data_IF_945791267018
#
_entry.id   IF_945791267018
#
_cell.length_a   1.000
_cell.length_b   1.000
_cell.length_c   1.000
_cell.angle_alpha   90.00
_cell.angle_beta   90.00
_cell.angle_gamma   90.00
#
_symmetry.space_group_name_H-M   'P 1'
#
loop_
_entity.id
_entity.type
_entity.pdbx_description
1 polymer ?
#
# COMPACT_ATOMS: atom_id res chain seq x y z
N UNK A 1 -37.70 9.94 -27.68
CA UNK A 1 -36.04 10.63 -27.30
C UNK A 1 -36.01 11.10 -26.30
N UNK A 2 -35.24 10.56 -25.55
CA UNK A 2 -34.87 11.12 -24.26
C UNK A 2 -33.65 12.31 -23.95
N UNK A 3 -33.97 13.33 -23.82
CA UNK A 3 -33.63 14.62 -23.89
C UNK A 3 -33.31 14.56 -22.00
N UNK A 4 -31.59 14.53 -21.95
CA UNK A 4 -31.05 14.56 -20.69
C UNK A 4 -30.46 16.16 -20.56
N UNK A 5 -30.78 16.33 -19.67
CA UNK A 5 -30.34 18.15 -19.14
C UNK A 5 -29.39 17.91 -18.48
N UNK A 6 -27.69 18.35 -18.47
CA UNK A 6 -26.81 18.68 -17.72
C UNK A 6 -26.65 20.48 -16.85
N UNK A 7 -26.57 20.70 -16.22
CA UNK A 7 -26.16 21.97 -15.76
C UNK A 7 -24.60 21.56 -15.40
N UNK A 8 -23.94 22.27 -16.23
CA UNK A 8 -22.32 22.02 -15.91
C UNK A 8 -21.72 23.37 -15.37
N UNK A 9 -22.41 24.54 -14.98
CA UNK A 9 -22.34 25.86 -14.23
C UNK A 9 -23.56 26.29 -14.64
N UNK A 10 -23.98 27.68 -13.84
CA UNK A 10 -24.78 28.54 -13.63
C UNK A 10 -25.23 29.01 -15.02
N UNK A 11 -24.04 29.10 -16.17
CA UNK A 11 -24.16 29.62 -17.39
C UNK A 11 -24.37 28.43 -18.72
N UNK A 12 -24.10 27.16 -18.50
CA UNK A 12 -23.45 26.05 -19.29
C UNK A 12 -24.88 25.31 -19.59
N UNK A 13 -25.79 25.13 -20.29
CA UNK A 13 -26.47 23.76 -20.33
C UNK A 13 -26.11 22.67 -21.60
N UNK A 14 -25.58 21.71 -21.63
CA UNK A 14 -25.81 20.40 -22.27
C UNK A 14 -26.57 19.77 -22.86
N UNK A 15 -27.20 19.52 -23.97
CA UNK A 15 -28.64 18.40 -24.85
C UNK A 15 -27.65 17.35 -25.32
N UNK A 16 -27.86 16.51 -24.95
CA UNK A 16 -27.11 15.02 -25.53
C UNK A 16 -28.83 14.21 -25.87
N UNK A 17 -28.72 13.65 -27.03
CA UNK A 17 -29.64 12.77 -27.43
C UNK A 17 -28.91 11.33 -27.97
N UNK A 18 -29.30 10.72 -27.52
CA UNK A 18 -28.39 9.11 -27.36
C UNK A 18 -28.36 8.57 -28.70
N UNK A 19 -28.74 8.92 -29.90
CA UNK A 19 -28.58 8.00 -31.19
C UNK A 19 -27.99 8.70 -31.89
N UNK A 20 -27.72 9.90 -32.25
CA UNK A 20 -27.10 10.75 -33.19
C UNK A 20 -26.20 12.15 -31.94
N UNK A 21 -24.86 11.60 -32.18
CA UNK A 21 -23.53 12.62 -31.76
C UNK A 21 -23.45 13.68 -32.45
N UNK A 22 -24.95 14.65 -32.23
CA UNK A 22 -25.19 16.05 -32.00
C UNK A 22 -25.13 16.75 -30.50
N UNK A 23 -24.29 17.63 -30.69
CA UNK A 23 -23.71 18.21 -28.99
C UNK A 23 -24.29 19.33 -29.71
N UNK A 24 -25.26 19.74 -29.38
CA UNK A 24 -25.94 21.50 -29.37
C UNK A 24 -25.76 22.10 -28.20
N UNK A 25 -25.05 23.50 -28.12
CA UNK A 25 -24.70 23.89 -26.74
C UNK A 25 -25.49 25.07 -26.77
N UNK A 26 -26.71 25.51 -26.02
CA UNK A 26 -27.24 26.67 -25.78
C UNK A 26 -27.14 27.56 -24.44
N UNK A 27 -26.48 28.73 -24.22
CA UNK A 27 -26.06 29.38 -23.42
C UNK A 27 -27.38 29.96 -23.35
N UNK A 28 -27.71 30.51 -21.51
CA UNK A 28 -28.74 31.58 -20.93
C UNK A 28 -28.59 33.32 -21.11
N UNK A 29 -28.51 33.77 -21.92
CA UNK A 29 -28.35 35.12 -22.01
C UNK A 29 -28.55 36.09 -23.46
N UNK A 30 -29.16 36.99 -23.81
CA UNK A 30 -29.23 37.89 -24.73
C UNK A 30 -29.03 37.83 -26.53
N UNK A 31 -29.05 38.27 -27.26
CA UNK A 31 -28.85 38.47 -28.74
C UNK A 31 -28.23 39.51 -28.65
N UNK A 32 -26.82 39.05 -28.38
CA UNK A 32 -25.52 39.85 -29.09
C UNK A 32 -25.00 39.24 -29.92
N UNK A 33 -24.66 39.66 -31.15
CA UNK A 33 -24.17 38.48 -32.22
C UNK A 33 -22.06 38.68 -31.46
N UNK A 34 -21.39 38.04 -31.11
CA UNK A 34 -20.46 37.23 -31.18
C UNK A 34 -19.98 36.24 -31.82
N UNK A 35 -19.54 36.87 -32.78
CA UNK A 35 -18.21 35.37 -33.51
C UNK A 35 -17.13 34.79 -32.56
N UNK A 36 -17.74 33.55 -31.77
CA UNK A 36 -17.01 32.94 -30.86
C UNK A 36 -16.13 32.12 -31.21
N UNK A 37 -14.59 32.34 -31.48
CA UNK A 37 -13.66 31.29 -31.65
C UNK A 37 -13.51 30.05 -30.99
N UNK A 38 -13.34 28.89 -31.05
CA UNK A 38 -13.63 27.66 -29.86
C UNK A 38 -12.17 27.50 -29.51
N UNK A 39 -11.35 28.09 -29.86
CA UNK A 39 -9.86 27.97 -29.25
C UNK A 39 -9.86 28.34 -27.76
N UNK A 40 -10.61 29.51 -27.48
CA UNK A 40 -10.74 30.17 -26.02
C UNK A 40 -11.29 29.81 -25.02
N UNK A 41 -12.48 29.00 -25.44
CA UNK A 41 -12.72 27.96 -24.00
C UNK A 41 -11.97 26.24 -24.25
N UNK A 42 -11.53 26.35 -24.70
CA UNK A 42 -10.56 25.50 -24.49
C UNK A 42 -9.29 25.64 -23.89
N UNK A 43 -8.97 26.57 -23.49
CA UNK A 43 -7.38 27.27 -22.66
C UNK A 43 -7.71 27.28 -21.10
N UNK A 44 -9.41 27.34 -20.87
CA UNK A 44 -10.00 26.90 -19.70
C UNK A 44 -9.55 26.26 -19.01
N UNK A 45 -9.74 24.71 -19.66
CA UNK A 45 -9.80 22.95 -19.35
C UNK A 45 -8.45 22.44 -19.40
N UNK A 46 -7.68 23.07 -19.91
CA UNK A 46 -6.25 22.58 -20.12
C UNK A 46 -5.26 24.11 -20.65
N UNK A 47 -4.32 24.61 -19.46
CA UNK A 47 -3.58 26.21 -19.69
C UNK A 47 -2.38 25.50 -20.47
N UNK A 48 -2.39 25.95 -21.81
CA UNK A 48 -1.49 25.97 -22.15
C UNK A 48 -1.09 24.88 -23.43
N UNK A 49 -2.16 23.56 -23.80
CA UNK A 49 -2.12 23.08 -24.56
C UNK A 49 -2.28 23.62 -26.01
N UNK A 50 -1.80 23.63 -27.25
CA UNK A 50 -2.26 23.89 -28.89
C UNK A 50 -2.60 22.95 -29.16
N UNK A 51 -3.59 22.46 -29.75
CA UNK A 51 -4.04 21.43 -30.49
C UNK A 51 -4.31 22.26 -32.36
N UNK A 52 -3.89 21.28 -33.02
CA UNK A 52 -3.91 21.67 -34.68
C UNK A 52 -4.16 20.01 -35.02
N UNK A 53 -5.30 20.34 -36.04
CA UNK A 53 -5.56 18.98 -36.96
C UNK A 53 -6.50 18.33 -36.38
N UNK A 54 -7.01 17.54 -37.24
CA UNK A 54 -7.87 16.29 -37.06
C UNK A 54 -7.66 15.58 -35.91
N UNK A 55 -6.46 14.92 -35.84
CA UNK A 55 -5.93 14.26 -34.44
C UNK A 55 -6.00 15.17 -33.36
N UNK A 56 -6.01 15.83 -33.40
CA UNK A 56 -6.52 16.93 -31.73
C UNK A 56 -8.04 16.40 -31.55
N UNK A 57 -8.57 16.86 -32.43
CA UNK A 57 -10.23 16.32 -32.58
C UNK A 57 -10.39 15.22 -31.76
N UNK A 58 -9.60 13.74 -32.42
CA UNK A 58 -10.05 12.20 -31.84
C UNK A 58 -9.31 12.32 -30.34
N UNK A 59 -8.41 13.11 -29.97
CA UNK A 59 -7.37 12.75 -28.88
C UNK A 59 -8.58 13.38 -27.56
N UNK A 60 -8.88 14.66 -28.30
CA UNK A 60 -9.99 15.64 -27.41
C UNK A 60 -11.22 14.71 -27.06
N UNK A 61 -11.92 14.17 -28.29
CA UNK A 61 -13.32 13.41 -27.72
C UNK A 61 -13.11 11.97 -27.09
N UNK A 62 -12.14 11.68 -27.15
CA UNK A 62 -11.24 10.50 -26.41
C UNK A 62 -11.58 10.43 -24.91
N UNK A 63 -10.62 12.08 -24.60
CA UNK A 63 -10.47 11.89 -23.25
C UNK A 63 -11.63 12.88 -22.89
N UNK A 64 -12.89 13.90 -23.49
CA UNK A 64 -13.98 13.67 -22.83
C UNK A 64 -14.93 12.86 -22.81
N UNK A 65 -14.94 11.67 -23.70
CA UNK A 65 -15.73 9.93 -23.56
C UNK A 65 -15.24 9.31 -22.30
N UNK A 66 -14.09 9.35 -21.81
CA UNK A 66 -13.27 8.74 -20.74
C UNK A 66 -13.91 9.51 -19.60
N UNK A 67 -13.81 11.22 -19.60
CA UNK A 67 -14.30 11.54 -18.49
C UNK A 67 -15.30 11.46 -17.96
N UNK A 68 -16.48 11.95 -19.42
CA UNK A 68 -17.92 11.65 -18.75
C UNK A 68 -18.52 10.01 -18.44
N UNK A 69 -17.45 9.09 -19.10
CA UNK A 69 -18.01 7.87 -18.64
C UNK A 69 -17.68 7.46 -17.24
N UNK A 70 -16.71 7.82 -16.87
CA UNK A 70 -16.33 8.43 -15.32
C UNK A 70 -17.19 8.78 -14.62
N UNK A 71 -17.58 9.94 -14.98
CA UNK A 71 -18.78 10.96 -14.49
C UNK A 71 -19.69 10.04 -14.17
N UNK A 72 -20.42 9.67 -15.47
CA UNK A 72 -21.48 8.62 -15.15
C UNK A 72 -21.07 7.34 -13.84
N UNK A 73 -20.34 6.69 -13.82
CA UNK A 73 -19.32 5.91 -13.13
C UNK A 73 -20.13 6.13 -11.71
N UNK A 74 -19.47 7.77 -11.42
CA UNK A 74 -19.72 8.32 -9.69
C UNK A 74 -21.25 8.79 -9.82
N UNK A 75 -21.68 9.06 -10.74
CA UNK A 75 -23.15 9.46 -10.34
C UNK A 75 -24.11 7.93 -10.21
N UNK A 76 -23.84 6.86 -10.71
CA UNK A 76 -24.30 5.56 -10.22
C UNK A 76 -23.98 4.78 -9.05
N UNK A 77 -22.73 5.36 -8.43
CA UNK A 77 -21.54 4.99 -7.22
C UNK A 77 -22.21 5.79 -5.77
N UNK A 78 -22.88 5.03 -5.09
CA UNK A 78 -23.56 5.39 -3.58
C UNK A 78 -22.63 5.78 -3.25
N UNK A 79 -21.96 7.24 -2.39
CA UNK A 79 -21.36 7.50 -2.08
C UNK A 79 -20.72 6.71 -0.39
N UNK A 80 -21.57 6.18 -0.22
CA UNK A 80 -21.95 4.79 1.09
C UNK A 80 -20.39 4.12 0.80
N UNK A 81 -20.37 3.84 -0.34
CA UNK A 81 -19.42 2.26 -0.95
C UNK A 81 -17.98 1.95 -1.24
N UNK A 82 -17.82 3.34 -0.90
CA UNK A 82 -16.04 3.57 -0.77
C UNK A 82 -15.11 2.82 0.09
N UNK A 83 -15.70 3.13 1.51
CA UNK A 83 -14.71 2.14 3.06
C UNK A 83 -15.16 1.02 2.63
N UNK A 84 -16.76 0.39 1.91
CA UNK A 84 -16.94 -0.98 2.12
C UNK A 84 -15.89 -1.82 0.96
N UNK A 85 -15.59 -0.81 -0.27
CA UNK A 85 -15.50 -1.42 -1.93
C UNK A 85 -13.81 -2.00 -1.26
N UNK A 86 -12.86 -1.06 -0.30
CA UNK A 86 -12.01 -1.76 0.04
C UNK A 86 -11.63 -2.87 0.78
N UNK A 87 -12.33 -2.87 1.46
CA UNK A 87 -12.45 -3.75 2.64
C UNK A 87 -13.10 -5.11 1.78
N UNK A 88 -13.80 -5.12 0.40
CA UNK A 88 -14.08 -6.25 0.10
C UNK A 88 -13.19 -6.25 -0.96
N UNK A 89 -12.32 -5.85 -1.46
CA UNK A 89 -11.22 -5.94 -2.53
C UNK A 89 -10.35 -6.70 -1.45
N UNK A 90 -9.77 -6.44 -0.17
CA UNK A 90 -9.25 -6.90 0.53
C UNK A 90 -9.57 -8.58 0.72
N UNK A 91 -10.67 -8.33 1.28
CA UNK A 91 -11.33 -9.79 1.49
C UNK A 91 -11.22 -10.92 0.00
N UNK A 92 -11.76 -10.34 -1.22
CA UNK A 92 -11.28 -11.43 -2.25
C UNK A 92 -9.83 -11.80 -2.45
N UNK A 93 -9.03 -10.89 -2.41
CA UNK A 93 -7.10 -10.89 -2.64
C UNK A 93 -6.96 -12.07 -1.66
N UNK A 94 -7.49 -11.62 -0.20
CA UNK A 94 -6.60 -12.85 0.79
C UNK A 94 -7.29 -14.14 0.48
N UNK A 95 -8.76 -13.97 0.40
CA UNK A 95 -9.46 -15.61 -0.03
C UNK A 95 -8.64 -15.97 -1.18
N UNK A 96 -8.79 -15.47 -2.25
CA UNK A 96 -7.88 -16.08 -3.57
C UNK A 96 -6.36 -15.69 -3.13
N UNK A 97 -5.64 -15.30 -2.74
CA UNK A 97 -4.08 -15.55 -2.33
C UNK A 97 -4.55 -17.11 -1.34
N UNK A 98 -4.86 -17.20 -0.54
CA UNK A 98 -5.24 -18.39 0.22
C UNK A 98 -5.49 -19.62 -0.37
N UNK A 99 -6.28 -19.62 -1.11
CA UNK A 99 -6.92 -20.53 -2.14
C UNK A 99 -5.93 -20.94 -3.51
N UNK A 100 -5.13 -19.74 -3.75
CA UNK A 100 -4.01 -20.46 -4.60
C UNK A 100 -2.55 -20.93 -3.86
N UNK A 101 -2.45 -20.22 -2.78
CA UNK A 101 -1.32 -20.76 -1.98
C UNK A 101 -1.67 -22.73 -1.84
N UNK A 102 -2.63 -22.30 -1.37
CA UNK A 102 -3.03 -23.90 -0.82
C UNK A 102 -3.42 -24.81 -2.18
N UNK A 103 -3.60 -24.75 -3.33
CA UNK A 103 -3.77 -25.22 -4.72
C UNK A 103 -2.78 -25.76 -4.62
N UNK A 104 -1.87 -24.56 -5.05
CA UNK A 104 -0.45 -24.86 -5.77
C UNK A 104 0.66 -26.02 -5.07
N UNK A 105 0.35 -25.61 -3.52
CA UNK A 105 0.84 -26.87 -2.50
C UNK A 105 0.86 -27.85 -2.56
N UNK A 106 -0.69 -28.39 -3.40
CA UNK A 106 -1.16 -29.65 -3.13
C UNK A 106 -0.89 -30.29 -4.53
N UNK A 107 -0.87 -29.78 -5.75
CA UNK A 107 -0.12 -29.75 -6.70
C UNK A 107 1.05 -30.68 -7.33
N UNK A 108 0.94 -31.21 -7.75
CA UNK A 108 2.55 -32.17 -8.71
C UNK A 108 3.04 -30.51 -9.06
N UNK A 109 4.64 -30.84 -8.97
CA UNK A 109 5.41 -29.46 -9.52
C UNK A 109 5.31 -29.18 -10.80
N UNK A 110 4.37 -28.49 -11.53
CA UNK A 110 4.48 -28.36 -12.63
C UNK A 110 4.04 -27.13 -13.34
N UNK A 111 5.28 -26.24 -13.80
CA UNK A 111 5.23 -24.66 -13.96
C UNK A 111 4.05 -24.15 -14.90
N UNK A 112 3.39 -24.91 -16.04
CA UNK A 112 2.40 -24.61 -16.92
C UNK A 112 0.90 -24.65 -16.11
N UNK A 113 0.75 -25.53 -14.97
CA UNK A 113 -0.63 -26.26 -14.41
C UNK A 113 -0.68 -24.43 -13.05
N UNK A 114 0.55 -24.01 -12.59
CA UNK A 114 0.59 -23.59 -11.54
C UNK A 114 0.33 -21.99 -12.14
N UNK A 115 0.88 -21.98 -13.00
CA UNK A 115 0.88 -20.28 -14.03
C UNK A 115 -0.74 -20.61 -14.68
N UNK A 116 -1.20 -21.66 -14.92
CA UNK A 116 -2.95 -21.79 -15.59
C UNK A 116 -3.66 -21.40 -14.12
N UNK A 117 -3.61 -22.14 -12.99
CA UNK A 117 -4.05 -22.10 -11.71
C UNK A 117 -4.49 -20.48 -11.50
N UNK A 118 -3.02 -20.09 -11.09
CA UNK A 118 -2.75 -18.77 -10.95
C UNK A 118 -3.62 -17.59 -12.19
N UNK A 119 -3.96 -18.05 -13.19
CA UNK A 119 -4.68 -16.91 -14.07
C UNK A 119 -6.04 -17.21 -14.28
N UNK A 120 -6.95 -18.02 -13.93
CA UNK A 120 -7.85 -18.58 -13.60
C UNK A 120 -8.50 -17.99 -11.84
N UNK A 121 -7.71 -18.29 -10.78
CA UNK A 121 -8.06 -17.84 -10.03
C UNK A 121 -8.20 -16.22 -9.57
N UNK A 122 -7.02 -15.04 -10.46
CA UNK A 122 -6.49 -14.06 -10.68
C UNK A 122 -7.94 -13.40 -11.15
N UNK A 123 -8.65 -14.29 -12.67
CA UNK A 123 -9.62 -13.84 -13.61
C UNK A 123 -11.07 -13.52 -12.75
N UNK A 124 -11.26 -15.02 -11.66
CA UNK A 124 -12.18 -15.54 -11.10
C UNK A 124 -12.23 -14.19 -10.12
N UNK A 125 -10.72 -13.84 -9.45
CA UNK A 125 -11.19 -12.51 -8.51
C UNK A 125 -11.73 -11.19 -8.57
N UNK A 126 -11.10 -11.01 -9.88
CA UNK A 126 -12.19 -9.84 -10.66
C UNK A 126 -13.23 -9.67 -11.20
N UNK A 127 -13.61 -10.85 -11.62
CA UNK A 127 -15.22 -11.35 -12.04
C UNK A 127 -15.78 -10.61 -10.64
N UNK A 128 -15.69 -11.77 -9.99
CA UNK A 128 -16.37 -12.02 -8.40
C UNK A 128 -16.14 -10.41 -7.32
N UNK A 129 -15.35 -9.58 -7.64
CA UNK A 129 -15.00 -7.79 -7.17
C UNK A 129 -16.01 -7.33 -8.11
N UNK A 130 -16.15 -7.69 -9.40
CA UNK A 130 -17.34 -6.59 -10.80
C UNK A 130 -18.44 -7.04 -9.46
N UNK A 131 -18.68 -8.35 -9.86
CA UNK A 131 -19.62 -8.72 -9.13
C UNK A 131 -20.92 -7.86 -7.85
N UNK A 132 -19.77 -8.07 -6.99
CA UNK A 132 -20.15 -7.67 -5.81
C UNK A 132 -20.35 -6.04 -5.63
N UNK A 133 -19.52 -5.33 -6.62
CA UNK A 133 -19.82 -4.06 -6.91
C UNK A 133 -20.88 -3.84 -7.83
N UNK A 134 -21.58 -4.54 -8.75
CA UNK A 134 -22.74 -4.16 -9.66
C UNK A 134 -22.00 -3.53 -10.70
N UNK A 135 -20.66 -3.56 -11.25
CA UNK A 135 -19.62 -3.17 -12.30
C UNK A 135 -19.62 -3.76 -13.20
N UNK A 136 -19.53 -3.16 -14.69
CA UNK A 136 -18.91 -4.62 -15.92
C UNK A 136 -17.64 -4.14 -15.81
N UNK A 137 -17.03 -5.47 -15.90
CA UNK A 137 -15.60 -6.14 -15.88
C UNK A 137 -14.91 -5.22 -16.31
N UNK A 138 -14.97 -4.04 -17.79
CA UNK A 138 -14.15 -3.39 -18.28
C UNK A 138 -14.09 -1.76 -17.48
N UNK A 139 -15.19 -1.75 -16.51
CA UNK A 139 -14.88 -0.69 -15.43
C UNK A 139 -13.94 -0.59 -14.37
N UNK A 140 -13.50 -1.52 -13.91
CA UNK A 140 -12.49 -1.98 -13.05
C UNK A 140 -11.31 -1.22 -12.90
N UNK A 141 -10.27 -1.41 -14.22
CA UNK A 141 -9.06 -0.51 -14.53
C UNK A 141 -9.20 1.08 -14.15
N UNK A 142 -10.28 1.63 -14.55
CA UNK A 142 -10.99 3.45 -14.31
C UNK A 142 -11.15 3.10 -12.28
N UNK A 143 -11.77 2.27 -12.04
CA UNK A 143 -12.21 2.20 -11.12
C UNK A 143 -10.50 2.60 -9.89
N UNK A 144 -10.05 1.35 -10.28
CA UNK A 144 -8.81 1.46 -9.56
C UNK A 144 -7.67 2.46 -9.82
N UNK A 145 -7.53 3.05 -11.05
CA UNK A 145 -6.44 4.31 -11.01
C UNK A 145 -7.35 5.55 -10.70
N UNK A 146 -8.48 5.24 -10.73
CA UNK A 146 -9.14 6.37 -9.41
C UNK A 146 -8.89 6.57 -8.06
N UNK A 147 -8.91 4.63 -7.50
CA UNK A 147 -8.44 4.56 -5.91
C UNK A 147 -6.83 4.95 -5.73
N UNK A 148 -5.91 4.81 -6.82
CA UNK A 148 -4.82 4.87 -6.53
C UNK A 148 -4.59 6.63 -7.08
N UNK A 149 -5.36 7.15 -7.96
CA UNK A 149 -5.20 8.38 -7.99
C UNK A 149 -6.72 9.04 -7.86
N UNK A 150 -6.55 9.96 -6.57
CA UNK A 150 -8.08 10.24 -5.74
C UNK A 150 -8.18 11.84 -6.29
N UNK A 151 -6.54 12.24 -7.37
CA UNK A 151 -6.65 13.84 -8.20
C UNK A 151 -6.17 14.78 -6.74
N UNK A 152 -6.25 14.61 -5.78
CA UNK A 152 -5.53 15.62 -4.55
C UNK A 152 -4.14 15.87 -4.74
N UNK A 153 -3.66 16.63 -4.23
CA UNK A 153 -2.09 16.79 -4.18
C UNK A 153 -1.49 16.15 -3.19
N UNK A 154 -1.86 15.77 -2.16
CA UNK A 154 -1.59 14.84 -1.05
C UNK A 154 -1.49 13.56 -1.52
N UNK A 155 -2.45 13.16 -1.89
CA UNK A 155 -2.41 11.57 -2.46
C UNK A 155 -0.84 12.26 -3.62
N UNK A 156 -0.48 12.76 -4.57
CA UNK A 156 0.57 12.78 -5.45
C UNK A 156 1.36 12.62 -5.37
N UNK A 157 2.25 13.73 -3.61
CA UNK A 157 3.51 13.47 -3.03
C UNK A 157 3.41 12.22 -2.19
N UNK A 158 2.46 11.60 -1.70
CA UNK A 158 2.70 10.30 -0.76
C UNK A 158 3.25 8.80 -1.84
N UNK A 159 2.41 8.65 -3.05
CA UNK A 159 2.77 8.32 -3.72
C UNK A 159 4.43 8.40 -4.74
N UNK A 160 4.60 9.90 -4.96
CA UNK A 160 5.76 9.85 -4.92
C UNK A 160 6.73 9.60 -4.17
N UNK A 161 6.53 9.78 -3.03
CA UNK A 161 7.62 9.29 -1.72
C UNK A 161 7.56 7.83 -1.58
N UNK A 162 6.68 7.10 -2.01
CA UNK A 162 6.84 5.75 -2.19
C UNK A 162 7.68 5.20 -2.99
N UNK A 163 7.04 5.95 -4.14
CA UNK A 163 8.07 5.48 -5.52
C UNK A 163 9.41 5.89 -5.11
N UNK A 164 9.85 7.02 -4.39
CA UNK A 164 11.21 7.05 -3.96
C UNK A 164 11.74 6.00 -2.70
N UNK A 165 10.79 5.46 -2.02
CA UNK A 165 11.23 4.47 -1.16
C UNK A 165 11.43 3.02 -2.02
N UNK A 166 10.73 3.03 -2.73
CA UNK A 166 10.57 1.69 -3.68
C UNK A 166 11.94 1.52 -4.80
N UNK A 167 12.49 2.39 -5.43
CA UNK A 167 13.44 2.72 -5.91
C UNK A 167 14.91 3.01 -4.89
N UNK A 168 14.81 3.58 -3.76
CA UNK A 168 16.01 3.14 -3.01
C UNK A 168 15.83 1.66 -2.88
N UNK A 169 15.14 1.11 -2.25
CA UNK A 169 14.74 -0.33 -2.52
C UNK A 169 15.88 -1.09 -3.53
N UNK A 170 15.36 -0.41 -4.48
CA UNK A 170 15.61 -1.42 -5.44
C UNK A 170 17.23 -1.32 -6.37
N UNK A 171 17.60 -0.05 -6.06
CA UNK A 171 18.95 0.18 -6.08
C UNK A 171 19.45 -0.21 -4.47
N UNK A 172 19.66 -0.46 -3.11
CA UNK A 172 20.14 -1.16 -2.23
C UNK A 172 19.99 -2.68 -2.81
N UNK A 173 19.36 -3.03 -3.34
CA UNK A 173 19.12 -4.58 -3.68
C UNK A 173 20.31 -4.91 -5.05
N UNK A 174 20.55 -3.59 -6.05
CA UNK A 174 21.41 -4.30 -7.17
C UNK A 174 22.48 -3.55 -6.64
N UNK A 175 22.99 -2.76 -5.53
CA UNK A 175 24.14 -2.88 -5.04
C UNK A 175 24.63 -4.27 -4.04
N UNK A 176 23.82 -4.45 -3.08
CA UNK A 176 23.84 -5.76 -1.99
C UNK A 176 24.42 -7.14 -2.94
N UNK A 177 23.56 -7.40 -3.99
CA UNK A 177 23.61 -8.37 -4.94
C UNK A 177 25.12 -7.92 -6.19
N UNK A 178 25.39 -7.17 -6.55
CA UNK A 178 27.01 -6.39 -7.19
C UNK A 178 28.11 -7.43 -5.73
N UNK A 179 27.84 -6.93 -4.50
CA UNK A 179 28.70 -7.13 -3.36
C UNK A 179 28.69 -8.97 -2.92
N UNK A 180 27.65 -9.13 -3.32
CA UNK A 180 27.59 -10.78 -3.06
C UNK A 180 27.71 -11.32 -1.82
N UNK A 181 27.34 -10.35 -0.45
CA UNK A 181 26.81 -10.44 0.50
C UNK A 181 26.31 -9.18 1.13
N UNK A 182 25.01 -10.09 1.95
CA UNK A 182 24.07 -9.57 2.75
C UNK A 182 24.58 -9.78 4.53
N UNK A 183 24.25 -8.93 5.82
CA UNK A 183 24.58 -8.99 6.71
C UNK A 183 22.82 -8.43 7.37
N UNK A 184 22.82 -8.84 8.37
CA UNK A 184 21.43 -7.88 9.43
C UNK A 184 21.29 -6.95 9.16
N UNK A 185 22.30 -6.19 9.10
CA UNK A 185 22.49 -4.63 9.29
C UNK A 185 21.76 -4.09 7.90
N UNK A 186 22.44 -4.61 6.85
CA UNK A 186 21.93 -4.67 5.30
C UNK A 186 20.56 -4.69 5.28
N UNK A 187 19.90 -5.81 5.96
CA UNK A 187 18.24 -6.33 6.22
C UNK A 187 17.61 -4.86 6.99
N UNK A 188 18.21 -4.15 7.77
CA UNK A 188 17.24 -3.16 8.48
C UNK A 188 17.08 -1.72 7.30
N UNK A 189 17.63 -1.57 6.30
CA UNK A 189 17.39 -0.90 5.11
C UNK A 189 16.07 -0.97 4.75
N UNK A 190 15.87 -2.51 4.35
CA UNK A 190 14.14 -3.01 4.35
C UNK A 190 13.18 -2.38 4.95
N UNK A 191 13.71 -2.63 6.43
CA UNK A 191 13.32 -2.07 7.98
C UNK A 191 12.45 -0.66 7.72
N UNK A 192 14.01 0.12 7.62
CA UNK A 192 13.78 1.67 7.63
C UNK A 192 12.47 2.27 6.22
N UNK A 193 12.77 1.21 5.17
CA UNK A 193 12.03 2.10 3.98
C UNK A 193 10.85 1.38 4.25
N UNK A 194 10.41 0.47 4.80
CA UNK A 194 8.61 0.08 4.89
C UNK A 194 8.06 0.58 6.29
N UNK A 195 8.88 0.61 7.40
CA UNK A 195 8.64 2.12 8.34
C UNK A 195 8.08 3.24 7.66
N UNK A 196 8.65 3.79 6.79
CA UNK A 196 8.55 5.40 6.54
C UNK A 196 7.37 5.50 5.75
N UNK A 197 7.31 4.54 4.65
CA UNK A 197 5.57 4.64 4.11
C UNK A 197 4.93 4.13 4.88
N UNK A 198 5.02 3.31 6.19
CA UNK A 198 3.79 3.43 7.07
C UNK A 198 3.41 4.51 7.79
N UNK A 199 4.58 4.78 8.54
CA UNK A 199 4.39 6.44 9.01
C UNK A 199 3.99 7.49 8.06
N UNK A 200 4.14 7.40 6.88
CA UNK A 200 3.68 8.67 6.03
C UNK A 200 2.50 8.43 5.46
N UNK A 201 1.89 6.95 5.54
CA UNK A 201 0.50 6.40 5.39
C UNK A 201 -0.65 6.61 6.40
N UNK A 202 0.38 5.94 7.52
CA UNK A 202 -0.84 6.58 9.02
C UNK A 202 -1.23 8.07 9.49
N UNK A 203 0.04 8.97 8.43
CA UNK A 203 -0.15 10.37 8.50
C UNK A 203 -1.21 11.04 7.56
N UNK A 204 -0.81 10.56 6.83
CA UNK A 204 -1.78 10.99 5.59
C UNK A 204 -2.86 10.34 4.85
N UNK A 205 -2.72 9.31 4.76
CA UNK A 205 -3.70 8.23 3.95
C UNK A 205 -3.81 7.05 4.51
N UNK A 206 -4.72 6.46 5.80
CA UNK A 206 -4.60 5.69 6.23
C UNK A 206 -5.45 4.46 5.48
N UNK A 207 -6.38 4.84 4.98
CA UNK A 207 -7.48 4.15 4.28
C UNK A 207 -6.61 3.19 3.08
N UNK A 208 -5.58 4.44 2.46
CA UNK A 208 -4.71 3.87 1.09
C UNK A 208 -3.71 2.64 1.72
N UNK A 209 -3.20 3.26 2.56
CA UNK A 209 -1.80 2.47 3.78
C UNK A 209 -2.31 1.30 4.15
N UNK A 210 -3.59 1.65 4.24
CA UNK A 210 -4.18 0.15 4.80
C UNK A 210 -4.33 -0.98 3.50
N UNK A 211 -5.06 -0.41 2.24
CA UNK A 211 -5.57 -1.04 1.63
C UNK A 211 -4.65 -2.17 0.67
N UNK A 212 -3.37 -0.88 0.72
CA UNK A 212 -2.20 -0.89 -0.19
C UNK A 212 -0.89 -2.22 0.52
N UNK A 213 -1.12 -2.32 1.73
CA UNK A 213 -0.33 -3.26 2.97
C UNK A 213 -0.65 -3.97 2.87
N UNK A 214 -2.27 -4.35 2.98
CA UNK A 214 -3.29 -5.99 2.44
C UNK A 214 -2.88 -6.62 0.92
N UNK A 215 -2.73 -5.49 -0.15
CA UNK A 215 -2.50 -6.36 -1.38
C UNK A 215 -0.99 -6.86 -1.41
N UNK A 216 0.27 -5.48 -1.10
CA UNK A 216 1.26 -5.97 -1.07
C UNK A 216 1.74 -7.46 -0.21
N UNK A 217 0.89 -7.73 1.35
CA UNK A 217 1.25 -8.98 1.72
C UNK A 217 0.52 -9.73 0.59
N UNK A 218 -0.59 -10.25 0.30
CA UNK A 218 -0.70 -10.83 -0.98
C UNK A 218 0.10 -11.02 -2.36
N UNK A 219 0.64 -10.02 -2.63
CA UNK A 219 1.77 -10.13 -3.52
C UNK A 219 3.15 -11.05 -3.09
N UNK A 220 3.18 -10.87 -2.09
CA UNK A 220 4.79 -11.52 -1.51
C UNK A 220 4.44 -12.52 -1.39
N UNK A 221 3.16 -13.36 -0.48
CA UNK A 221 2.77 -14.88 -0.27
C UNK A 221 3.10 -15.63 -2.07
N UNK A 222 1.90 -15.00 -3.20
CA UNK A 222 1.89 -15.19 -4.38
C UNK A 222 3.64 -15.45 -5.11
N UNK A 223 4.28 -14.36 -4.65
CA UNK A 223 5.53 -14.28 -4.85
C UNK A 223 6.81 -15.42 -4.70
N UNK A 224 6.07 -15.33 -3.26
CA UNK A 224 7.72 -16.68 -2.44
C UNK A 224 6.37 -18.44 -2.98
N UNK A 225 5.36 -18.14 -3.40
CA UNK A 225 4.62 -19.51 -4.41
C UNK A 225 5.38 -19.88 -5.42
N UNK A 226 5.29 -19.15 -6.17
CA UNK A 226 6.44 -19.30 -7.43
C UNK A 226 7.72 -19.78 -7.24
N UNK A 227 8.39 -18.68 -6.08
CA UNK A 227 9.94 -19.20 -5.98
C UNK A 227 9.49 -20.30 -5.81
N UNK A 228 9.43 -20.77 -4.50
CA UNK A 228 9.64 -22.13 -3.60
C UNK A 228 8.46 -23.38 -4.84
N UNK A 229 7.84 -23.51 -5.42
CA UNK A 229 7.35 -24.02 -6.45
C UNK A 229 8.63 -24.35 -7.35
N UNK A 230 9.46 -23.36 -7.88
CA UNK A 230 10.39 -23.12 -8.69
C UNK A 230 9.70 -23.08 -10.31
N UNK A 231 8.68 -22.22 -10.46
CA UNK A 231 7.71 -22.26 -11.33
C UNK A 231 8.63 -21.03 -12.61
N UNK A 232 8.78 -21.71 -13.22
CA UNK A 232 9.34 -21.09 -14.77
C UNK A 232 8.41 -19.81 -15.53
N UNK A 233 8.88 -18.62 -15.83
CA UNK A 233 10.25 -18.32 -16.15
C UNK A 233 11.15 -17.47 -14.60
N UNK A 234 9.60 -17.61 -13.54
CA UNK A 234 9.71 -16.59 -12.33
C UNK A 234 11.08 -17.10 -11.27
N UNK A 235 10.86 -18.41 -11.21
CA UNK A 235 11.85 -18.48 -10.02
C UNK A 235 12.86 -18.47 -9.98
N UNK A 236 13.54 -18.51 -11.06
CA UNK A 236 15.20 -18.19 -11.51
C UNK A 236 15.57 -16.46 -11.38
N UNK A 237 14.83 -15.70 -11.77
CA UNK A 237 14.96 -14.49 -11.86
C UNK A 237 14.63 -14.09 -9.67
N UNK A 238 13.68 -14.70 -9.25
CA UNK A 238 13.38 -14.65 -7.59
C UNK A 238 14.07 -15.02 -7.24
N UNK A 239 14.77 -16.10 -7.37
CA UNK A 239 15.93 -16.64 -6.33
C UNK A 239 17.70 -15.70 -6.51
N UNK A 240 18.05 -15.38 -8.11
CA UNK A 240 18.77 -14.42 -8.17
C UNK A 240 18.98 -13.38 -7.38
N UNK A 241 17.72 -12.61 -6.67
CA UNK A 241 17.19 -11.27 -6.00
C UNK A 241 17.20 -11.63 -4.47
N UNK A 242 16.59 -12.74 -4.61
CA UNK A 242 16.13 -12.77 -2.72
C UNK A 242 16.78 -14.08 -2.06
N UNK A 243 17.91 -14.88 -2.28
CA UNK A 243 18.60 -15.90 -1.58
C UNK A 243 20.21 -15.36 -1.12
N UNK A 244 20.04 -13.91 -1.58
CA UNK A 244 21.54 -13.39 -0.89
C UNK A 244 20.93 -12.82 0.22
N UNK A 245 19.51 -12.65 0.54
CA UNK A 245 18.93 -11.76 1.69
C UNK A 245 18.78 -12.99 2.88
N UNK A 246 18.48 -14.25 2.52
CA UNK A 246 18.11 -15.24 3.40
C UNK A 246 18.79 -15.13 4.88
N UNK A 247 17.78 -14.97 5.81
CA UNK A 247 18.09 -14.93 7.22
C UNK A 247 17.93 -16.05 8.17
N UNK A 248 18.81 -15.94 9.17
CA UNK A 248 18.84 -17.82 10.29
C UNK A 248 17.71 -18.27 10.01
N UNK A 249 16.09 -17.71 10.24
CA UNK A 249 14.78 -18.14 10.25
C UNK A 249 13.89 -18.40 8.82
N UNK A 250 14.63 -18.44 7.50
CA UNK A 250 14.19 -19.12 6.17
C UNK A 250 15.85 -19.92 5.89
N UNK A 251 14.79 -20.23 4.94
CA UNK A 251 15.51 -21.61 3.94
C UNK A 251 15.44 -21.58 2.59
N UNK A 252 16.46 -21.70 1.61
CA UNK A 252 16.47 -21.73 0.48
C UNK A 252 15.46 -22.52 -0.26
N UNK A 253 14.61 -22.87 0.46
CA UNK A 253 12.84 -23.43 -0.04
C UNK A 253 11.76 -22.80 0.24
N UNK A 254 12.31 -21.90 1.34
CA UNK A 254 10.84 -20.64 1.98
C UNK A 254 11.71 -19.64 2.27
N UNK A 255 11.29 -18.69 2.21
CA UNK A 255 12.02 -16.86 2.52
C UNK A 255 10.73 -16.11 3.52
N UNK A 256 10.40 -16.32 4.60
CA UNK A 256 9.57 -15.92 5.05
C UNK A 256 9.33 -14.50 5.55
N UNK A 257 11.03 -14.05 6.00
CA UNK A 257 11.28 -12.85 6.22
C UNK A 257 10.90 -12.07 5.43
N UNK A 258 10.55 -11.22 4.37
CA UNK A 258 9.99 -10.52 3.96
C UNK A 258 8.57 -10.24 4.00
N UNK A 259 7.90 -11.54 4.26
CA UNK A 259 6.54 -11.52 4.25
C UNK A 259 6.16 -11.59 6.07
N UNK A 260 6.81 -11.91 7.42
CA UNK A 260 6.55 -11.06 8.59
C UNK A 260 7.47 -10.13 8.77
N UNK A 261 7.76 -9.35 8.06
CA UNK A 261 8.76 -7.36 7.97
C UNK A 261 7.34 -6.79 7.66
N UNK A 262 6.37 -7.12 6.04
CA UNK A 262 5.72 -6.98 6.38
C UNK A 262 4.05 -6.84 6.98
N UNK A 263 4.01 -8.21 7.43
CA UNK A 263 2.51 -8.72 8.36
C UNK A 263 3.01 -8.20 9.66
N UNK A 264 3.94 -7.79 10.22
CA UNK A 264 4.55 -7.12 11.35
C UNK A 264 4.48 -5.81 11.47
N UNK A 265 5.39 -5.03 10.52
CA UNK A 265 5.05 -3.53 10.34
C UNK A 265 3.65 -3.05 10.08
N UNK A 266 2.66 -3.48 9.42
CA UNK A 266 1.21 -3.33 9.41
C UNK A 266 0.04 -3.84 10.17
N UNK A 267 0.60 -4.67 11.06
CA UNK A 267 -0.44 -5.47 11.95
C UNK A 267 -1.40 -5.05 12.72
N UNK A 268 -0.77 -3.71 13.18
CA UNK A 268 -1.91 -2.82 14.09
C UNK A 268 -2.74 -2.27 13.26
N UNK A 269 -2.38 -1.70 12.31
CA UNK A 269 -3.49 -1.56 11.47
C UNK A 269 -4.48 -2.29 10.63
N UNK A 270 -4.10 -3.66 10.35
CA UNK A 270 -4.83 -4.38 10.39
C UNK A 270 -5.92 -4.58 11.29
N UNK A 271 -5.45 -4.79 12.77
CA UNK A 271 -6.10 -5.40 14.31
C UNK A 271 -7.43 -3.77 14.23
N UNK A 272 -6.63 -2.53 13.76
CA UNK A 272 -7.44 -1.62 14.53
C UNK A 272 -7.46 -0.31 12.80
N UNK A 273 -8.02 -1.07 11.93
CA UNK A 273 -8.36 0.02 10.99
C UNK A 273 -9.53 0.91 11.10
N UNK A 274 -8.38 2.42 10.60
CA UNK A 274 -9.57 3.50 11.18
C UNK A 274 -9.91 4.39 9.89
N UNK A 275 -10.85 5.00 9.69
CA UNK A 275 -11.20 6.03 8.14
C UNK A 275 -9.89 7.48 8.81
N UNK A 276 -9.95 8.11 7.14
CA UNK A 276 -9.51 8.80 7.61
C UNK A 276 -9.44 9.87 8.45
N UNK A 277 -10.34 10.59 8.78
CA UNK A 277 -10.95 11.32 9.23
C UNK A 277 -11.14 11.39 11.01
N UNK A 278 -10.85 9.78 11.08
CA UNK A 278 -11.20 9.01 12.80
C UNK A 278 -9.42 9.87 13.26
N UNK A 279 -9.48 9.74 14.69
CA UNK A 279 -8.47 9.64 15.60
C UNK A 279 -7.18 8.80 15.38
N UNK A 280 -5.85 9.05 15.43
CA UNK A 280 -5.03 7.95 15.27
C UNK A 280 -4.44 7.83 16.68
N UNK A 281 -4.20 6.50 17.09
CA UNK A 281 -3.65 6.43 18.36
C UNK A 281 -2.09 5.92 18.05
N UNK A 282 -1.59 6.14 19.49
CA UNK A 282 -0.31 5.04 19.43
C UNK A 282 0.03 3.79 18.79
N UNK A 283 -0.94 3.18 19.41
CA UNK A 283 -1.23 1.48 19.24
C UNK A 283 -0.55 1.34 17.52
N UNK A 284 -0.93 2.52 16.56
CA UNK A 284 -1.26 1.81 15.01
C UNK A 284 0.55 2.16 14.85
N UNK A 285 0.96 2.88 15.55
CA UNK A 285 2.82 2.69 15.38
C UNK A 285 3.64 1.46 15.75
N UNK A 286 2.79 0.66 16.81
CA UNK A 286 3.36 -0.43 17.63
C UNK A 286 4.38 -1.17 16.47
N UNK A 287 3.92 -1.56 15.41
CA UNK A 287 4.71 -2.25 14.67
C UNK A 287 6.26 -1.44 13.84
N UNK A 288 5.85 -0.40 13.36
CA UNK A 288 7.12 0.74 13.33
C UNK A 288 7.74 0.43 14.67
N UNK A 289 7.43 0.68 15.72
CA UNK A 289 7.78 1.13 17.25
C UNK A 289 9.35 -0.21 17.29
N UNK A 290 8.52 -1.39 17.20
CA UNK A 290 9.02 -2.81 17.65
C UNK A 290 10.27 -2.89 16.34
N UNK A 291 9.14 -3.59 15.37
CA UNK A 291 10.63 -3.86 14.48
C UNK A 291 11.48 -2.61 13.13
N UNK A 292 10.70 -1.54 13.34
CA UNK A 292 11.39 -0.12 12.64
C UNK A 292 12.28 -0.37 13.10
N UNK A 293 12.21 0.23 14.66
CA UNK A 293 13.12 0.94 15.30
C UNK A 293 13.76 0.34 16.32
N UNK A 294 13.06 -0.68 17.31
CA UNK A 294 13.48 -1.63 18.30
C UNK A 294 14.53 -1.93 17.74
N UNK A 295 13.91 -3.72 17.36
CA UNK A 295 14.77 -4.39 16.29
C UNK A 295 15.85 -4.35 15.32
N UNK A 296 15.75 -3.00 14.50
CA UNK A 296 16.68 -2.56 14.11
C UNK A 296 17.45 -1.90 14.79
N UNK A 297 17.52 -1.04 15.87
CA UNK A 297 18.72 -1.08 16.76
C UNK A 297 19.04 -2.18 17.98
N UNK A 298 18.44 -3.01 17.95
CA UNK A 298 18.92 -4.04 18.81
C UNK A 298 19.95 -4.62 17.67
N UNK A 299 19.73 -5.18 16.44
CA UNK A 299 20.72 -5.62 16.15
C UNK A 299 22.08 -4.78 15.15
N UNK A 300 21.86 -3.48 15.55
CA UNK A 300 23.05 -3.01 14.66
C UNK A 300 23.41 -2.22 16.14
N UNK A 301 23.20 -1.99 17.11
CA UNK A 301 24.14 -1.81 17.86
C UNK A 301 24.50 -3.25 19.22
N UNK A 302 23.71 -4.33 19.26
CA UNK A 302 23.72 -5.48 19.71
C UNK A 302 25.22 -6.36 18.49
N UNK A 303 25.02 -6.02 17.33
CA UNK A 303 26.37 -6.65 16.67
C UNK A 303 27.71 -6.02 16.29
N UNK A 304 27.54 -4.06 16.77
CA UNK A 304 28.81 -3.16 17.01
C UNK A 304 29.48 -3.33 18.17
N UNK A 305 28.21 -3.43 19.17
CA UNK A 305 28.90 -3.25 20.99
C UNK A 305 28.30 -4.43 22.08
N UNK A 306 27.72 -5.09 21.39
CA UNK A 306 27.74 -6.17 21.89
C UNK A 306 28.04 -7.31 23.06
N UNK A 307 28.27 -7.57 23.81
CA UNK A 307 29.56 -8.53 25.08
C UNK A 307 28.85 -9.32 25.37
N UNK A 308 27.37 -9.17 25.71
CA UNK A 308 26.88 -9.37 27.51
C UNK A 308 25.47 -10.78 26.14
N UNK A 309 25.98 -11.58 26.29
CA UNK A 309 24.79 -12.79 25.64
C UNK A 309 23.57 -13.30 27.09
N UNK A 310 22.53 -12.98 26.63
CA UNK A 310 21.58 -13.58 27.10
C UNK A 310 20.98 -15.02 27.09
N UNK A 311 21.08 -15.76 28.32
CA UNK A 311 21.73 -16.97 28.55
C UNK A 311 20.64 -17.78 26.82
N UNK A 312 21.45 -19.07 26.83
CA UNK A 312 20.35 -19.44 25.69
C UNK A 312 20.76 -18.93 24.28
N UNK A 313 20.36 -17.86 24.52
CA UNK A 313 19.99 -16.66 23.27
C UNK A 313 21.19 -16.37 22.62
N UNK A 314 20.79 -16.04 21.00
CA UNK A 314 22.62 -15.27 20.26
C UNK A 314 22.22 -13.62 20.24
N UNK A 315 20.94 -13.01 21.17
CA UNK A 315 21.13 -11.51 21.28
C UNK A 315 21.57 -11.06 22.32
N UNK A 316 22.19 -9.97 22.42
CA UNK A 316 22.92 -8.90 23.40
C UNK A 316 22.02 -8.54 24.54
N UNK A 317 22.13 -7.95 25.58
CA UNK A 317 21.79 -7.48 26.59
C UNK A 317 22.30 -5.82 26.04
N UNK A 318 23.04 -5.25 25.77
CA UNK A 318 22.88 -4.12 25.15
C UNK A 318 22.34 -4.07 23.97
N UNK A 319 22.02 -5.12 22.73
CA UNK A 319 20.87 -4.93 21.68
C UNK A 319 19.61 -4.47 22.53
N UNK A 320 19.02 -5.60 23.82
CA UNK A 320 18.05 -5.34 24.21
C UNK A 320 17.30 -3.72 25.07
N UNK A 321 18.81 -3.43 25.51
CA UNK A 321 18.83 -1.84 26.16
C UNK A 321 18.46 -1.05 24.82
N UNK A 322 18.99 -1.28 23.72
CA UNK A 322 19.09 -0.43 22.98
C UNK A 322 17.73 -0.34 22.22
N UNK A 323 17.15 -1.28 21.89
CA UNK A 323 15.76 -1.81 22.07
C UNK A 323 14.71 -1.43 22.43
N UNK A 324 14.96 -0.90 23.50
CA UNK A 324 13.92 -0.18 24.64
C UNK A 324 14.02 0.93 24.63
N UNK A 325 15.33 1.85 24.73
CA UNK A 325 15.84 3.11 24.34
C UNK A 325 14.84 3.74 23.28
N UNK A 326 15.08 2.72 22.21
CA UNK A 326 14.80 3.23 20.77
C UNK A 326 13.10 3.01 20.19
N UNK A 327 12.47 1.93 20.95
CA UNK A 327 11.20 1.90 21.31
C UNK A 327 10.64 3.47 21.76
N UNK A 328 10.99 3.64 23.17
CA UNK A 328 10.56 4.20 24.10
C UNK A 328 10.77 6.13 23.42
N UNK A 329 11.69 6.14 23.21
CA UNK A 329 11.98 7.30 21.85
C UNK A 329 11.20 8.15 21.34
N UNK A 330 10.98 6.72 20.17
CA UNK A 330 10.17 6.71 19.08
C UNK A 330 8.71 7.09 19.39
N UNK A 331 8.22 6.13 20.52
CA UNK A 331 6.66 6.38 20.94
C UNK A 331 6.80 8.01 21.62
N UNK A 332 7.68 8.41 21.85
CA UNK A 332 7.55 9.82 22.71
C UNK A 332 7.88 10.63 21.48
N UNK A 333 8.40 10.57 20.82
CA UNK A 333 8.43 10.99 19.42
C UNK A 333 6.84 11.73 18.67
N UNK A 334 6.30 10.21 18.29
CA UNK A 334 5.77 10.07 17.66
C UNK A 334 4.41 10.78 18.28
N UNK A 335 4.10 10.76 19.75
CA UNK A 335 3.05 11.30 20.65
C UNK A 335 3.17 12.87 20.68
N UNK A 336 4.41 13.48 20.66
CA UNK A 336 5.19 14.95 20.57
C UNK A 336 4.46 15.28 19.31
N UNK A 337 5.14 14.83 18.05
CA UNK A 337 5.31 15.76 16.86
C UNK A 337 3.97 15.49 15.89
N UNK A 338 3.61 13.99 16.11
CA UNK A 338 2.49 13.39 15.50
C UNK A 338 1.19 13.43 16.09
N UNK A 339 1.09 12.58 16.97
CA UNK A 339 -0.08 12.88 17.63
C UNK A 339 -0.68 14.32 18.40
N UNK A 340 0.38 15.09 18.50
CA UNK A 340 0.52 16.35 18.96
C UNK A 340 -0.76 16.32 20.31
N UNK A 341 -0.77 15.24 21.44
CA UNK A 341 -0.99 14.36 22.55
C UNK A 341 0.21 15.49 23.57
N UNK A 342 -0.18 15.53 25.01
CA UNK A 342 -0.08 15.58 25.82
C UNK A 342 0.19 14.22 26.40
N UNK A 343 2.03 14.26 26.84
CA UNK A 343 2.47 13.04 27.32
C UNK A 343 2.01 12.92 29.11
N UNK A 344 0.93 11.99 29.57
CA UNK A 344 0.62 12.44 31.41
C UNK A 344 1.68 11.12 31.91
N UNK A 345 1.50 11.23 33.29
CA UNK A 345 2.53 10.01 33.86
C UNK A 345 2.32 8.80 33.59
N UNK A 346 0.68 8.45 33.53
CA UNK A 346 0.54 7.16 32.95
C UNK A 346 0.78 6.95 31.82
N UNK A 347 0.43 7.66 30.75
CA UNK A 347 1.03 7.21 29.52
C UNK A 347 2.43 7.25 29.40
N UNK A 348 3.51 7.65 29.69
CA UNK A 348 4.80 7.55 29.66
C UNK A 348 5.15 6.09 30.49
N UNK A 349 4.25 5.72 31.78
CA UNK A 349 4.84 4.72 32.10
C UNK A 349 4.34 3.31 31.71
N UNK A 350 3.42 3.63 30.17
CA UNK A 350 2.91 2.44 29.60
C UNK A 350 3.55 2.51 28.43
N UNK A 351 4.21 3.21 27.90
CA UNK A 351 4.85 3.60 26.97
C UNK A 351 6.18 2.57 27.60
N UNK A 352 6.65 2.91 28.73
CA UNK A 352 8.21 2.66 29.18
C UNK A 352 7.83 0.97 29.31
N UNK A 353 6.71 0.42 30.38
CA UNK A 353 5.96 -0.82 30.37
C UNK A 353 6.90 -1.44 28.73
N UNK A 354 5.58 -1.43 27.35
CA UNK A 354 5.96 -1.52 26.10
C UNK A 354 7.26 -1.92 25.84
N UNK A 355 7.95 -0.94 25.68
CA UNK A 355 9.34 -1.16 25.39
C UNK A 355 10.39 -1.98 26.57
N UNK A 356 10.02 -2.28 27.45
CA UNK A 356 10.78 -3.31 28.52
C UNK A 356 10.15 -4.22 28.24
N UNK A 357 9.02 -4.98 27.93
CA UNK A 357 8.30 -5.96 27.88
C UNK A 357 8.65 -6.43 26.32
N UNK A 358 8.65 -5.66 25.26
CA UNK A 358 9.05 -6.12 24.05
C UNK A 358 10.69 -6.38 24.03
N UNK A 359 11.61 -5.60 24.70
CA UNK A 359 12.84 -5.94 24.79
C UNK A 359 13.38 -7.16 25.04
N UNK A 360 12.77 -7.88 26.58
CA UNK A 360 12.61 -9.08 27.14
C UNK A 360 12.04 -10.17 26.01
N UNK A 361 10.90 -9.85 25.63
CA UNK A 361 10.86 -10.90 24.40
C UNK A 361 11.73 -10.89 23.47
N UNK A 362 11.85 -9.83 23.00
CA UNK A 362 13.34 -9.80 21.71
C UNK A 362 13.80 -10.90 22.49
N UNK A 363 14.99 -11.00 23.25
CA UNK A 363 15.98 -11.39 23.73
C UNK A 363 15.65 -12.88 23.81
N UNK A 364 14.16 -13.11 24.17
CA UNK A 364 13.88 -14.68 24.38
C UNK A 364 13.34 -15.26 22.91
N UNK A 365 13.10 -14.79 22.28
CA UNK A 365 12.18 -15.16 20.85
C UNK A 365 13.40 -15.48 20.15
N UNK A 366 13.31 -16.94 19.78
CA UNK A 366 14.34 -17.64 18.81
C UNK A 366 14.24 -17.27 17.24
N UNK A 367 12.67 -17.01 16.84
CA UNK A 367 12.34 -17.10 15.47
C UNK A 367 11.03 -15.95 15.75
N UNK A 368 10.36 -15.27 14.82
CA UNK A 368 9.00 -14.91 14.71
C UNK A 368 8.77 -14.31 15.33
N UNK A 369 10.00 -13.16 15.78
CA UNK A 369 9.63 -11.99 16.68
C UNK A 369 8.97 -10.38 15.52
N UNK A 370 9.20 -11.16 14.30
CA UNK A 370 8.59 -10.11 13.62
C UNK A 370 7.16 -9.96 13.71
N UNK A 371 6.20 -10.81 14.20
CA UNK A 371 4.95 -10.71 14.61
C UNK A 371 4.58 -10.60 15.47
N UNK A 372 5.11 -11.29 16.56
CA UNK A 372 5.03 -11.25 18.30
C UNK A 372 5.09 -9.90 18.80
N UNK A 373 6.56 -9.79 18.56
CA UNK A 373 6.48 -7.64 19.34
C UNK A 373 5.13 -7.08 18.74
N UNK A 374 5.04 -6.96 17.71
CA UNK A 374 4.54 -5.85 17.30
C UNK A 374 2.28 -5.99 17.96
N UNK A 375 2.45 -7.03 18.41
CA UNK A 375 1.23 -8.04 18.98
C UNK A 375 1.52 -7.09 20.44
N UNK A 376 2.50 -7.40 20.89
CA UNK A 376 2.31 -7.07 22.34
C UNK A 376 2.15 -5.59 22.55
N UNK A 377 3.29 -5.29 21.59
CA UNK A 377 3.26 -3.37 21.55
C UNK A 377 1.86 -3.09 21.37
N UNK A 378 1.20 -3.10 20.74
CA UNK A 378 -0.13 -2.79 20.25
C UNK A 378 -0.62 -3.59 21.81
N UNK A 379 -1.00 -4.50 22.30
CA UNK A 379 -2.04 -4.86 23.28
C UNK A 379 -1.62 -4.06 24.90
N UNK A 380 -0.52 -3.30 24.69
CA UNK A 380 -0.03 -2.40 25.77
C UNK A 380 -0.47 -1.06 25.55
N UNK A 381 -0.10 -0.82 24.40
CA UNK A 381 -0.51 0.46 24.14
C UNK A 381 -1.99 0.86 23.26
N UNK A 382 -2.89 0.06 23.29
CA UNK A 382 -4.27 -0.08 23.03
C UNK A 382 -4.67 0.37 24.42
#
# INVERSE_FOLDING_TARGET
MELIFLNVCPELLLLYCKHHHLINVRFRADPIRYSFDWVDCLTYIIPGAKFSGKFGWYFLCTIVDYRFSLYLIESNLPMWKQKDTDRMLVEIAIAATILFAFLATTMKQCSIRINFLFIIIVSSSFYLHSLRLGVNLSNLPALFYKRIFDGTDQRYYLLLFYLICVFATLIFCIIVNHLSHSSTVHRKFFHLTVSLICITGIQYDFEFIWLSAWLTLCIFVIIEVFRSKCVSPWSKYLNDWLLIFIDKQDSPKLILTPIYLMAGIFLPLFLSPIANNEYRHLYHFAGVATIGVGDSLAAIIGSKYGRLYWPKSQKTMEGSVAFAIGQFIFCILICLYYLKCDINMYQLLWIMLSSFTCAFFEAILPAMDNIILPVIAYLILS
#
